data_IF_801433894019
#
_entry.id   IF_801433894019
#
_cell.length_a   1.000
_cell.length_b   1.000
_cell.length_c   1.000
_cell.angle_alpha   90.00
_cell.angle_beta   90.00
_cell.angle_gamma   90.00
#
_symmetry.space_group_name_H-M   'P 1'
#
loop_
_entity.id
_entity.type
_entity.pdbx_description
1 polymer ?
#
# COMPACT_ATOMS: atom_id res chain seq x y z
N UNK A 1 -12.46 -12.65 -21.80
CA UNK A 1 -13.20 -11.51 -22.03
C UNK A 1 -13.75 -10.64 -20.39
N UNK A 2 -14.09 -11.17 -19.59
CA UNK A 2 -14.91 -10.57 -18.40
C UNK A 2 -13.51 -9.62 -17.72
N UNK A 3 -12.93 -10.50 -17.52
CA UNK A 3 -11.64 -9.59 -16.13
C UNK A 3 -11.11 -8.10 -16.94
N UNK A 4 -10.57 -8.38 -18.42
CA UNK A 4 -10.17 -7.60 -19.39
C UNK A 4 -10.87 -6.18 -18.89
N UNK A 5 -12.44 -5.97 -19.52
CA UNK A 5 -13.22 -5.51 -19.19
C UNK A 5 -13.41 -4.17 -17.71
N UNK A 6 -13.29 -5.49 -16.63
CA UNK A 6 -13.58 -4.95 -15.51
C UNK A 6 -12.19 -4.08 -15.25
N UNK A 7 -10.65 -4.89 -15.32
CA UNK A 7 -9.49 -3.98 -15.91
C UNK A 7 -9.09 -3.03 -16.57
N UNK A 8 -10.33 -2.58 -17.49
CA UNK A 8 -9.99 -1.66 -18.09
C UNK A 8 -11.34 -0.44 -17.19
N UNK A 9 -12.13 -0.86 -16.57
CA UNK A 9 -13.05 -0.05 -15.86
C UNK A 9 -12.82 0.50 -14.31
N UNK A 10 -11.44 -0.25 -13.79
CA UNK A 10 -10.78 0.02 -12.43
C UNK A 10 -10.09 1.06 -13.14
N UNK A 11 -8.90 0.63 -14.01
CA UNK A 11 -8.36 2.02 -14.72
C UNK A 11 -8.65 3.16 -15.15
N UNK A 12 -9.99 3.15 -15.83
CA UNK A 12 -10.79 4.43 -15.89
C UNK A 12 -11.40 5.19 -14.73
N UNK A 13 -11.00 4.26 -13.29
CA UNK A 13 -11.50 5.27 -12.05
C UNK A 13 -10.67 5.11 -11.20
N UNK A 14 -9.49 4.30 -10.59
CA UNK A 14 -8.77 4.70 -10.04
C UNK A 14 -7.19 5.01 -10.68
N UNK A 15 -7.13 4.51 -12.32
CA UNK A 15 -5.65 4.54 -12.75
C UNK A 15 -5.27 6.16 -13.17
N UNK A 16 -4.02 6.47 -13.00
CA UNK A 16 -4.04 7.38 -13.34
C UNK A 16 -2.60 7.39 -14.25
N UNK A 17 -2.46 8.08 -15.05
CA UNK A 17 -1.29 8.17 -16.53
C UNK A 17 -0.38 8.48 -15.41
N UNK A 18 1.08 7.46 -16.00
CA UNK A 18 2.13 8.00 -15.64
C UNK A 18 2.45 7.63 -13.86
N UNK A 19 1.34 7.25 -13.30
CA UNK A 19 1.27 7.55 -12.06
C UNK A 19 2.75 6.34 -11.17
N UNK A 20 3.13 5.61 -12.03
CA UNK A 20 4.27 4.84 -11.41
C UNK A 20 5.48 5.68 -11.62
N UNK A 21 5.95 5.88 -12.32
CA UNK A 21 7.09 6.84 -12.78
C UNK A 21 7.14 8.15 -11.95
N UNK A 22 6.04 8.83 -12.07
CA UNK A 22 5.86 9.77 -10.48
C UNK A 22 6.25 9.16 -9.31
N UNK A 23 5.74 8.18 -8.90
CA UNK A 23 6.43 8.00 -7.28
C UNK A 23 7.70 7.37 -7.55
N UNK A 24 8.29 6.60 -8.48
CA UNK A 24 9.63 6.11 -8.71
C UNK A 24 10.87 7.58 -8.92
N UNK A 25 10.34 8.56 -9.04
CA UNK A 25 11.11 9.55 -9.72
C UNK A 25 11.00 10.27 -7.89
N UNK A 26 10.24 10.72 -7.41
CA UNK A 26 10.11 11.09 -6.34
C UNK A 26 10.84 10.31 -4.97
N UNK A 27 10.68 8.80 -5.09
CA UNK A 27 11.66 8.00 -4.46
C UNK A 27 13.00 8.34 -4.66
N UNK A 28 13.33 8.44 -5.71
CA UNK A 28 14.85 8.91 -6.39
C UNK A 28 15.06 10.02 -5.21
N UNK A 29 14.70 10.96 -6.05
CA UNK A 29 14.64 12.27 -5.51
C UNK A 29 15.19 12.85 -3.86
N UNK A 30 14.01 11.53 -2.82
CA UNK A 30 14.16 11.12 -1.43
C UNK A 30 15.72 10.48 -1.38
N UNK A 31 15.92 9.92 -2.31
CA UNK A 31 17.32 9.13 -1.37
C UNK A 31 16.74 7.53 -1.84
N UNK A 32 15.85 7.26 -1.82
CA UNK A 32 15.37 5.76 -1.85
C UNK A 32 15.99 4.80 -3.24
N UNK A 33 17.07 3.79 -2.86
CA UNK A 33 17.81 3.23 -3.87
C UNK A 33 16.50 2.55 -4.04
N UNK A 34 15.82 1.94 -5.36
CA UNK A 34 14.77 1.51 -6.03
C UNK A 34 14.65 -0.17 -5.18
N UNK A 35 16.02 -1.07 -5.89
CA UNK A 35 16.67 -2.41 -5.50
C UNK A 35 16.87 -2.50 -4.47
N UNK A 36 16.77 -1.47 -3.14
CA UNK A 36 17.08 -1.80 -1.82
C UNK A 36 16.30 -1.37 -1.07
N UNK A 37 14.42 -0.82 -2.20
CA UNK A 37 13.68 -0.51 -0.98
C UNK A 37 13.06 -1.03 -0.24
N UNK A 38 12.11 -0.74 1.04
CA UNK A 38 11.56 -1.52 1.67
C UNK A 38 10.06 -1.09 1.52
N UNK A 39 9.01 -1.91 2.24
CA UNK A 39 7.89 -1.59 2.26
C UNK A 39 7.17 -0.27 2.98
N UNK A 40 8.19 -0.28 3.96
CA UNK A 40 7.46 1.16 4.61
C UNK A 40 8.24 2.57 4.10
N UNK A 41 9.35 2.61 3.23
CA UNK A 41 9.86 3.67 2.11
C UNK A 41 8.41 4.05 1.69
N UNK A 42 7.64 3.30 0.62
CA UNK A 42 6.80 3.70 0.47
C UNK A 42 4.96 3.97 1.20
N UNK A 43 4.96 3.82 2.56
CA UNK A 43 4.20 3.89 3.36
C UNK A 43 3.17 5.15 3.29
N UNK A 44 3.31 6.38 2.25
CA UNK A 44 2.98 7.24 1.83
C UNK A 44 2.07 6.94 1.23
N UNK A 45 1.87 6.15 -0.14
CA UNK A 45 1.72 5.57 -1.31
C UNK A 45 0.86 4.43 -0.65
N UNK A 46 1.46 3.65 -0.02
CA UNK A 46 0.63 2.63 0.16
C UNK A 46 -1.01 2.20 1.30
N UNK A 47 -0.16 3.72 2.12
CA UNK A 47 -1.18 3.83 3.27
C UNK A 47 -1.95 5.14 3.34
N UNK A 48 -2.70 5.36 2.17
CA UNK A 48 -3.23 6.67 2.11
C UNK A 48 -4.37 7.02 2.84
N UNK A 49 -4.96 5.62 3.80
CA UNK A 49 -6.04 6.16 4.38
C UNK A 49 -5.82 7.11 5.24
N UNK A 50 -7.02 7.59 6.28
CA UNK A 50 -6.65 8.67 7.83
C UNK A 50 -6.23 7.60 8.39
N UNK A 51 -5.12 8.56 8.91
CA UNK A 51 -3.78 8.32 9.88
C UNK A 51 -2.53 7.14 9.29
N UNK A 52 -2.77 6.81 7.97
CA UNK A 52 -2.07 6.17 7.49
C UNK A 52 -1.79 5.03 8.12
N UNK A 53 0.01 4.57 8.15
CA UNK A 53 0.74 3.59 8.71
C UNK A 53 1.11 3.73 10.43
N UNK A 54 0.34 5.01 11.00
CA UNK A 54 0.38 4.67 12.27
C UNK A 54 -1.20 4.45 13.09
N UNK A 55 -2.07 4.68 12.31
CA UNK A 55 -3.03 4.18 12.20
C UNK A 55 -3.26 2.96 12.09
N UNK A 56 -2.60 2.05 11.63
CA UNK A 56 -2.77 0.75 11.47
C UNK A 56 -1.82 0.45 12.31
N UNK A 57 -1.01 0.50 13.09
CA UNK A 57 -0.41 0.18 14.16
C UNK A 57 -0.92 0.42 15.29
N UNK A 58 -1.28 1.65 15.52
CA UNK A 58 -2.30 1.60 16.57
C UNK A 58 -3.70 0.98 16.74
N UNK A 59 -4.07 0.91 15.80
CA UNK A 59 -5.47 -0.58 15.32
C UNK A 59 -4.76 -1.98 15.94
N UNK A 60 -3.80 -2.28 15.14
CA UNK A 60 -2.80 -4.33 15.40
C UNK A 60 -2.68 -3.71 16.85
N UNK A 61 -2.60 -2.99 17.68
CA UNK A 61 -1.99 -2.58 18.83
C UNK A 61 -3.48 -3.13 19.74
N UNK A 62 -4.33 -1.97 19.23
CA UNK A 62 -5.35 -2.38 19.96
C UNK A 62 -6.32 -3.19 20.06
N UNK A 63 -6.22 -3.92 18.96
CA UNK A 63 -6.57 -5.54 18.73
C UNK A 63 -5.87 -6.63 19.36
N UNK A 64 -4.73 -6.30 19.85
CA UNK A 64 -3.90 -6.77 21.11
C UNK A 64 -3.03 -8.23 19.83
N UNK A 65 -2.77 -7.79 18.81
CA UNK A 65 -2.33 -8.57 17.46
C UNK A 65 -1.07 -9.44 18.13
N UNK A 66 -0.84 -10.61 18.10
CA UNK A 66 0.17 -11.33 18.44
C UNK A 66 0.67 -11.96 17.09
N UNK A 67 1.95 -12.37 17.44
CA UNK A 67 2.88 -13.40 16.32
C UNK A 67 2.70 -14.63 16.25
N UNK A 68 2.17 -14.85 15.21
CA UNK A 68 1.29 -16.32 14.52
C UNK A 68 -0.30 -16.21 14.68
N UNK A 69 -0.55 -14.49 14.78
CA UNK A 69 -2.12 -14.56 14.57
C UNK A 69 -2.03 -14.47 13.10
N UNK A 70 -3.79 -15.27 12.68
CA UNK A 70 -4.10 -14.82 10.95
C UNK A 70 -4.89 -13.48 11.15
N UNK A 71 -4.36 -12.63 10.42
CA UNK A 71 -5.31 -11.22 9.67
C UNK A 71 -6.03 -11.19 8.23
N UNK A 72 -6.83 -10.80 8.10
CA UNK A 72 -7.47 -10.21 7.28
C UNK A 72 -7.19 -8.97 6.92
N UNK A 73 -6.88 -8.60 5.97
CA UNK A 73 -7.00 -7.28 5.21
C UNK A 73 -7.84 -7.10 4.39
N UNK A 74 -9.24 -6.88 4.53
CA UNK A 74 -10.45 -6.54 3.40
C UNK A 74 -10.83 -5.15 2.67
N UNK A 75 -10.23 -5.18 1.88
CA UNK A 75 -9.67 -4.04 0.82
C UNK A 75 -8.89 -2.97 1.22
N UNK A 76 -7.53 -4.15 0.90
CA UNK A 76 -6.06 -4.10 1.21
C UNK A 76 -5.46 -2.91 0.28
N UNK A 77 -5.86 -3.21 -0.59
CA UNK A 77 -5.79 -2.13 -2.04
C UNK A 77 -4.54 -2.63 -2.64
N UNK A 78 -2.80 -1.58 -1.89
CA UNK A 78 -1.68 -2.13 -2.12
C UNK A 78 -0.84 -2.78 -1.30
N UNK A 79 -1.89 -3.22 -0.40
CA UNK A 79 -1.55 -4.17 0.45
C UNK A 79 -0.51 -3.19 1.93
N UNK A 80 -0.48 -2.10 1.92
CA UNK A 80 0.20 -1.29 2.97
C UNK A 80 0.04 -1.97 4.35
N UNK A 81 -1.32 -2.21 5.01
CA UNK A 81 -1.51 -2.32 6.33
C UNK A 81 -0.74 -3.68 6.31
N UNK A 82 -1.20 -4.64 5.25
CA UNK A 82 -0.88 -6.10 5.91
C UNK A 82 0.61 -6.13 5.98
N UNK A 83 1.47 -5.68 5.11
CA UNK A 83 2.84 -5.80 4.98
C UNK A 83 3.36 -5.01 6.45
N UNK A 84 2.63 -4.35 6.88
CA UNK A 84 2.97 -3.31 8.30
C UNK A 84 2.59 -4.62 9.18
N UNK A 85 1.59 -5.55 9.18
CA UNK A 85 1.35 -6.45 10.67
C UNK A 85 1.90 -7.91 10.19
N UNK A 86 3.03 -7.94 9.23
CA UNK A 86 4.08 -9.21 8.85
C UNK A 86 5.07 -9.39 9.63
#
# INVERSE_FOLDING_TARGET
MGNQMLGAMVNEHYGSEGLLDRILTVARETGIEIDEARSDDFSAVSEFHIGGRKATIDLGNMAQLSAGDKVLDVGSGLGGPARTLV
#
